data_IF_870742215781
#
_entry.id   IF_870742215781
#
_cell.length_a   1.000
_cell.length_b   1.000
_cell.length_c   1.000
_cell.angle_alpha   90.00
_cell.angle_beta   90.00
_cell.angle_gamma   90.00
#
_symmetry.space_group_name_H-M   'P 1'
#
loop_
_entity.id
_entity.type
_entity.pdbx_description
1 polymer ?
#
# COMPACT_ATOMS: atom_id res chain seq x y z
N UNK A 1 3.20 5.28 -21.51
CA UNK A 1 2.90 5.79 -20.72
C UNK A 1 4.30 5.15 -19.64
N UNK A 2 4.95 4.45 -19.85
CA UNK A 2 6.19 4.49 -18.73
C UNK A 2 7.62 5.52 -18.76
N UNK A 3 7.43 6.08 -20.17
CA UNK A 3 8.32 7.18 -20.40
C UNK A 3 7.94 8.32 -19.85
N UNK A 4 6.51 8.29 -19.58
CA UNK A 4 5.47 9.71 -19.19
C UNK A 4 6.03 9.37 -17.27
N UNK A 5 5.62 8.18 -16.84
CA UNK A 5 5.94 8.28 -15.28
C UNK A 5 7.51 8.16 -15.18
N UNK A 6 8.44 7.98 -16.07
CA UNK A 6 9.68 8.57 -15.49
C UNK A 6 10.17 9.66 -15.16
N UNK A 7 9.47 10.89 -16.53
CA UNK A 7 9.22 12.22 -16.39
C UNK A 7 7.79 12.57 -15.06
N UNK A 8 7.84 11.89 -14.27
CA UNK A 8 6.52 12.09 -13.45
C UNK A 8 4.96 12.96 -14.17
N UNK A 9 5.23 12.85 -15.38
CA UNK A 9 3.84 13.56 -15.83
C UNK A 9 2.45 13.20 -15.03
N UNK A 10 2.11 12.40 -15.30
CA UNK A 10 1.03 12.30 -14.73
C UNK A 10 0.67 12.09 -12.78
N UNK A 11 1.77 12.12 -12.45
CA UNK A 11 1.62 12.46 -11.02
C UNK A 11 1.13 13.82 -11.05
N UNK A 12 2.35 14.69 -11.94
CA UNK A 12 2.62 16.42 -11.88
C UNK A 12 1.06 16.92 -12.48
N UNK A 13 0.38 15.98 -13.31
CA UNK A 13 -0.62 16.63 -13.77
C UNK A 13 -1.66 16.45 -12.77
N UNK A 14 -2.10 14.77 -12.01
CA UNK A 14 -2.78 15.16 -10.93
C UNK A 14 -2.86 16.16 -9.88
N UNK A 15 -1.42 16.28 -9.21
CA UNK A 15 -1.19 17.00 -8.30
C UNK A 15 -2.02 18.90 -8.39
N UNK A 16 -1.70 19.08 -9.94
CA UNK A 16 -1.96 20.37 -10.42
C UNK A 16 -3.58 20.32 -10.62
N UNK A 17 -3.86 19.18 -11.23
CA UNK A 17 -5.38 19.62 -11.01
C UNK A 17 -6.07 19.60 -9.76
N UNK A 18 -6.09 18.82 -8.76
CA UNK A 18 -5.88 19.00 -7.75
C UNK A 18 -5.93 20.28 -6.69
N UNK A 19 -4.54 20.86 -6.77
CA UNK A 19 -4.21 21.83 -6.52
C UNK A 19 -5.19 23.17 -7.57
N UNK A 20 -5.58 22.94 -8.72
CA UNK A 20 -6.60 23.85 -9.38
C UNK A 20 -8.07 23.64 -8.56
N UNK A 21 -8.63 22.87 -8.25
CA UNK A 21 -9.92 22.21 -7.62
C UNK A 21 -10.18 22.73 -6.23
N UNK A 22 -8.93 22.73 -5.60
CA UNK A 22 -8.56 22.92 -4.35
C UNK A 22 -8.75 24.61 -4.60
N UNK A 23 -7.91 25.49 -4.90
CA UNK A 23 -7.91 26.40 -5.56
C UNK A 23 -9.03 27.39 -5.77
N UNK A 24 -10.04 26.67 -6.39
CA UNK A 24 -11.38 26.91 -6.98
C UNK A 24 -12.22 26.55 -5.78
N UNK A 25 -12.57 25.78 -5.31
CA UNK A 25 -13.12 25.51 -3.68
C UNK A 25 -12.63 26.48 -2.81
N UNK A 26 -11.66 27.14 -2.16
CA UNK A 26 -11.29 27.88 -1.52
C UNK A 26 -11.60 29.10 -1.73
N UNK A 27 -11.28 29.09 -2.87
CA UNK A 27 -11.98 30.88 -3.62
C UNK A 27 -13.16 31.02 -3.93
N UNK A 28 -14.13 29.82 -3.56
CA UNK A 28 -15.80 30.16 -4.13
C UNK A 28 -16.14 30.26 -5.18
N UNK A 29 -15.47 30.19 -6.33
CA UNK A 29 -14.91 30.27 -7.41
C UNK A 29 -15.92 29.05 -8.01
N UNK A 30 -15.69 27.99 -7.81
CA UNK A 30 -16.51 25.93 -7.59
C UNK A 30 -17.07 26.26 -6.40
N UNK A 31 -18.66 26.68 -6.88
CA UNK A 31 -19.68 26.47 -5.42
C UNK A 31 -19.87 25.03 -5.31
N UNK A 32 -19.31 25.00 -3.69
CA UNK A 32 -19.92 23.80 -2.78
C UNK A 32 -20.57 24.60 -1.55
N UNK A 33 -22.26 23.64 -1.88
CA UNK A 33 -23.35 24.22 -0.66
C UNK A 33 -22.76 23.46 0.84
N UNK A 34 -22.73 24.43 1.84
CA UNK A 34 -22.59 23.78 2.92
C UNK A 34 -20.98 23.32 3.38
N UNK A 35 -19.97 24.38 2.30
CA UNK A 35 -18.67 24.25 2.41
C UNK A 35 -18.35 25.62 2.08
N UNK A 36 -18.85 26.40 1.03
CA UNK A 36 -18.16 27.13 0.71
C UNK A 36 -19.16 28.86 0.51
N UNK A 37 -19.93 28.04 0.08
CA UNK A 37 -21.55 28.36 -0.23
C UNK A 37 -22.87 28.42 0.19
N UNK A 38 -23.98 28.99 0.84
CA UNK A 38 -25.31 28.58 1.47
C UNK A 38 -24.88 27.59 2.54
N UNK A 39 -23.56 28.79 3.60
CA UNK A 39 -23.55 28.03 4.77
C UNK A 39 -24.69 28.11 6.23
N UNK A 40 -24.95 27.00 6.67
CA UNK A 40 -25.93 27.41 8.00
C UNK A 40 -25.19 28.17 8.97
N UNK A 41 -25.94 29.38 9.55
CA UNK A 41 -25.56 29.99 10.73
C UNK A 41 -24.93 29.10 11.83
N UNK A 42 -25.47 28.16 12.38
CA UNK A 42 -25.38 27.15 13.16
C UNK A 42 -24.30 26.31 12.71
N UNK A 43 -23.27 26.56 11.80
CA UNK A 43 -21.91 25.76 11.21
C UNK A 43 -22.17 24.58 10.76
N UNK A 44 -21.45 24.08 10.20
CA UNK A 44 -21.76 22.17 10.06
C UNK A 44 -21.20 21.40 10.99
N UNK A 45 -22.07 20.48 11.79
CA UNK A 45 -21.58 19.77 12.86
C UNK A 45 -21.54 18.72 12.37
N UNK A 46 -19.72 19.07 12.93
CA UNK A 46 -18.95 17.20 12.69
C UNK A 46 -19.83 15.93 13.64
N UNK A 47 -20.37 15.01 12.83
CA UNK A 47 -20.77 14.11 13.26
C UNK A 47 -20.07 13.19 13.11
N UNK A 48 -19.55 12.99 15.22
CA UNK A 48 -18.69 11.56 15.47
C UNK A 48 -19.10 10.63 14.90
N UNK A 49 -18.28 9.54 14.41
CA UNK A 49 -19.12 8.14 14.47
C UNK A 49 -18.93 7.90 15.88
N UNK A 50 -19.95 7.19 16.19
CA UNK A 50 -20.11 6.50 17.60
C UNK A 50 -18.95 5.31 18.20
N UNK A 51 -18.42 4.43 16.94
CA UNK A 51 -17.73 3.59 16.98
C UNK A 51 -16.86 3.59 15.80
N UNK A 52 -15.46 3.44 16.43
CA UNK A 52 -14.38 3.01 15.02
C UNK A 52 -14.02 1.68 15.56
N UNK A 53 -14.01 0.65 14.38
CA UNK A 53 -13.72 -0.58 14.22
C UNK A 53 -12.09 -0.59 14.59
N UNK A 54 -11.43 -0.91 15.29
CA UNK A 54 -10.01 -1.54 15.04
C UNK A 54 -9.58 -2.65 15.54
N UNK A 55 -8.43 -3.16 15.53
CA UNK A 55 -7.80 -4.59 15.82
C UNK A 55 -7.21 -4.27 17.16
N UNK A 56 -7.86 -4.83 18.47
CA UNK A 56 -7.82 -5.64 19.09
C UNK A 56 -6.48 -5.65 19.57
N UNK A 57 -5.86 -5.52 20.98
CA UNK A 57 -4.70 -5.75 21.35
C UNK A 57 -4.35 -7.62 21.50
N UNK A 58 -5.36 -8.43 21.18
CA UNK A 58 -5.44 -9.99 21.29
C UNK A 58 -5.37 -10.42 19.67
N UNK A 59 -6.13 -9.63 19.12
CA UNK A 59 -5.62 -10.10 17.83
C UNK A 59 -4.31 -9.88 17.50
N UNK A 60 -3.74 -8.91 17.47
CA UNK A 60 -2.35 -8.41 17.17
C UNK A 60 -1.34 -9.37 17.64
N UNK A 61 -1.45 -9.80 18.85
CA UNK A 61 -1.09 -11.00 19.38
C UNK A 61 -0.87 -12.69 19.06
N UNK A 62 -2.39 -12.65 18.75
CA UNK A 62 -2.57 -13.73 17.47
C UNK A 62 -1.85 -13.88 16.42
N UNK A 63 -1.69 -12.96 15.72
CA UNK A 63 -1.21 -13.15 14.72
C UNK A 63 0.52 -12.79 14.72
N UNK A 64 1.12 -12.36 15.64
CA UNK A 64 2.32 -12.42 16.35
C UNK A 64 2.69 -13.88 16.09
N UNK A 65 1.80 -14.85 17.12
CA UNK A 65 1.72 -15.91 17.65
C UNK A 65 1.54 -16.85 16.35
N UNK A 66 1.11 -16.75 15.55
CA UNK A 66 0.60 -17.77 14.11
C UNK A 66 1.94 -17.60 13.46
N UNK A 67 2.46 -16.42 13.48
CA UNK A 67 3.45 -16.06 12.03
C UNK A 67 5.02 -17.40 13.04
N UNK A 68 5.20 -16.54 14.34
CA UNK A 68 6.35 -17.18 15.11
C UNK A 68 5.92 -18.85 14.67
N UNK A 69 4.85 -19.38 14.92
CA UNK A 69 4.68 -21.02 15.12
C UNK A 69 4.99 -21.46 13.91
N UNK A 70 4.31 -20.44 12.50
CA UNK A 70 5.12 -20.73 11.18
C UNK A 70 6.42 -21.24 11.04
N UNK A 71 6.90 -19.98 11.45
CA UNK A 71 8.65 -19.78 11.21
C UNK A 71 9.33 -20.78 12.14
N UNK A 72 8.40 -21.86 12.95
CA UNK A 72 9.11 -22.88 14.15
C UNK A 72 9.19 -23.56 13.24
N UNK A 73 7.83 -24.12 12.92
CA UNK A 73 7.51 -25.66 12.15
C UNK A 73 7.81 -25.80 11.12
N UNK A 74 8.04 -24.36 9.59
CA UNK A 74 8.69 -24.52 8.36
C UNK A 74 9.60 -24.50 8.45
N UNK A 75 10.31 -25.26 7.55
CA UNK A 75 11.92 -25.01 6.92
C UNK A 75 11.87 -24.31 5.23
N UNK A 76 12.00 -23.49 4.92
CA UNK A 76 11.85 -22.42 4.14
C UNK A 76 13.12 -22.04 3.44
N UNK A 77 14.34 -22.33 3.92
CA UNK A 77 15.61 -21.67 3.07
C UNK A 77 15.53 -22.71 1.56
N UNK A 78 15.23 -23.29 1.35
CA UNK A 78 15.53 -23.58 -0.43
C UNK A 78 14.26 -23.28 -1.27
N UNK A 79 13.17 -23.30 -0.48
CA UNK A 79 12.11 -22.41 -1.60
C UNK A 79 12.59 -20.92 -1.21
N UNK A 80 13.63 -19.86 -0.36
CA UNK A 80 13.32 -18.86 -0.77
C UNK A 80 15.08 -18.75 -1.63
N UNK A 81 15.68 -19.89 -1.44
CA UNK A 81 16.91 -19.86 -2.34
C UNK A 81 16.05 -20.12 -3.98
N UNK A 82 15.60 -21.17 -4.30
CA UNK A 82 14.63 -21.22 -5.49
C UNK A 82 13.68 -20.47 -5.58
N UNK A 83 13.35 -19.40 -5.48
CA UNK A 83 12.53 -18.26 -5.72
C UNK A 83 13.79 -17.06 -5.93
N UNK A 84 14.30 -16.23 -5.60
CA UNK A 84 15.88 -16.06 -5.71
C UNK A 84 16.22 -16.41 -6.90
N UNK A 85 16.48 -17.66 -7.03
CA UNK A 85 17.52 -18.24 -8.30
C UNK A 85 16.23 -18.13 -9.78
N UNK A 86 15.27 -18.36 -9.42
CA UNK A 86 14.03 -18.01 -10.78
C UNK A 86 13.96 -16.46 -11.01
N UNK A 87 14.00 -15.61 -10.02
CA UNK A 87 14.04 -14.06 -10.26
C UNK A 87 15.44 -13.95 -11.14
N UNK A 88 16.52 -14.24 -10.64
CA UNK A 88 18.48 -14.04 -11.39
C UNK A 88 18.22 -14.55 -12.41
N UNK A 89 17.56 -15.63 -12.73
CA UNK A 89 17.63 -16.35 -14.34
C UNK A 89 16.37 -16.31 -15.23
N UNK A 90 15.56 -14.89 -14.54
CA UNK A 90 14.54 -14.39 -15.39
C UNK A 90 13.56 -15.73 -15.87
N UNK A 91 13.07 -16.77 -14.88
CA UNK A 91 12.50 -17.93 -15.03
C UNK A 91 11.06 -17.20 -14.55
N UNK A 92 10.06 -18.27 -14.57
CA UNK A 92 8.63 -17.95 -14.23
C UNK A 92 8.46 -17.56 -12.84
N UNK A 93 9.24 -16.38 -12.13
CA UNK A 93 8.93 -16.16 -10.73
C UNK A 93 7.56 -16.58 -9.91
N UNK A 94 6.89 -16.05 -10.63
CA UNK A 94 4.73 -16.87 -10.24
C UNK A 94 4.87 -18.12 -9.70
N UNK A 95 5.52 -19.28 -10.89
CA UNK A 95 5.41 -20.68 -10.62
C UNK A 95 6.09 -20.78 -9.24
N UNK A 96 7.50 -20.43 -8.64
CA UNK A 96 8.01 -20.73 -7.60
C UNK A 96 7.07 -19.75 -6.28
N UNK A 97 6.28 -18.76 -6.60
CA UNK A 97 5.65 -18.55 -5.75
C UNK A 97 4.39 -19.48 -5.26
N UNK A 98 4.31 -20.27 -6.03
CA UNK A 98 2.85 -20.99 -6.11
C UNK A 98 3.52 -22.45 -4.79
N UNK A 99 5.12 -22.28 -4.72
CA UNK A 99 5.73 -23.37 -3.52
C UNK A 99 6.18 -22.46 -2.43
N UNK A 100 6.30 -21.43 -2.75
CA UNK A 100 6.91 -20.32 -1.79
C UNK A 100 6.01 -20.49 -0.72
N UNK A 101 4.58 -19.56 -0.85
CA UNK A 101 3.52 -19.33 -0.05
C UNK A 101 2.70 -20.64 0.46
N UNK A 102 3.22 -22.26 0.27
CA UNK A 102 2.69 -22.98 0.97
C UNK A 102 3.51 -23.03 2.61
N UNK A 103 4.88 -22.06 2.74
CA UNK A 103 5.77 -22.58 3.85
C UNK A 103 5.79 -21.47 4.39
N UNK A 104 6.41 -19.97 3.24
CA UNK A 104 6.82 -19.04 4.01
C UNK A 104 6.09 -18.00 4.32
N UNK A 105 6.78 -16.78 5.22
CA UNK A 105 5.55 -15.91 5.41
C UNK A 105 5.34 -14.60 4.19
N UNK A 106 4.66 -13.81 4.21
CA UNK A 106 4.25 -12.88 3.16
C UNK A 106 5.96 -11.98 3.37
N UNK A 107 6.38 -11.59 4.86
CA UNK A 107 7.95 -10.86 4.84
C UNK A 107 8.61 -11.71 4.13
N UNK A 108 9.23 -12.76 4.10
CA UNK A 108 10.06 -14.05 4.00
C UNK A 108 10.60 -13.89 2.53
N UNK A 109 8.91 -13.73 1.62
CA UNK A 109 8.66 -14.16 0.51
C UNK A 109 9.36 -12.52 -0.17
N UNK A 110 8.91 -11.38 0.30
CA UNK A 110 9.03 -10.19 0.02
C UNK A 110 10.43 -9.63 0.20
N UNK A 111 11.23 -10.18 1.20
CA UNK A 111 12.71 -9.47 1.37
C UNK A 111 13.73 -10.48 0.75
N UNK A 112 13.35 -12.00 0.10
CA UNK A 112 13.96 -12.58 -0.84
C UNK A 112 14.00 -12.04 -2.18
N UNK A 113 13.24 -11.20 -2.52
CA UNK A 113 12.45 -10.64 -3.54
C UNK A 113 13.33 -9.19 -3.70
N UNK A 114 13.30 -8.71 -2.27
CA UNK A 114 14.14 -7.18 -2.51
C UNK A 114 16.01 -7.90 -2.65
N UNK A 115 16.80 -8.59 -2.27
CA UNK A 115 17.63 -8.86 -2.19
C UNK A 115 18.54 -9.11 -3.80
N UNK A 116 17.17 -9.53 -4.32
CA UNK A 116 17.42 -9.50 -5.82
C UNK A 116 17.20 -9.05 -7.15
N UNK A 117 15.93 -8.22 -6.13
CA UNK A 117 15.02 -7.78 -7.25
C UNK A 117 15.30 -5.99 -7.10
N UNK A 118 15.79 -5.84 -6.18
CA UNK A 118 15.82 -4.41 -5.41
C UNK A 118 14.55 -4.02 -4.89
N UNK A 119 14.55 -2.62 -4.71
CA UNK A 119 12.82 -1.99 -4.26
C UNK A 119 12.97 -1.22 -4.59
N UNK A 120 11.64 -0.82 -5.03
CA UNK A 120 10.69 0.66 -5.18
C UNK A 120 11.17 1.76 -4.41
N UNK A 121 11.86 2.43 -5.32
CA UNK A 121 12.74 4.32 -5.18
C UNK A 121 11.44 4.91 -5.40
N UNK A 122 11.03 5.69 -4.22
CA UNK A 122 9.87 7.02 -4.37
C UNK A 122 10.73 7.71 -5.37
N UNK A 123 10.07 8.23 -6.41
CA UNK A 123 10.49 8.90 -6.91
C UNK A 123 10.19 10.56 -6.35
N UNK A 124 10.54 11.48 -6.33
CA UNK A 124 10.02 12.75 -5.95
C UNK A 124 9.53 13.95 -7.03
#
# INVERSE_FOLDING_TARGET
VLGAMETMYQRNKIQEESLHYETLKHSGKYPIVGVNTFLSSKGSPTILPREVIRATEQEKLDQIHTLTQLHSAMDTDQLILALQEAAVQNNNIFAALMEATKKCSLGQITEALFAVGGQYRRNM
#
